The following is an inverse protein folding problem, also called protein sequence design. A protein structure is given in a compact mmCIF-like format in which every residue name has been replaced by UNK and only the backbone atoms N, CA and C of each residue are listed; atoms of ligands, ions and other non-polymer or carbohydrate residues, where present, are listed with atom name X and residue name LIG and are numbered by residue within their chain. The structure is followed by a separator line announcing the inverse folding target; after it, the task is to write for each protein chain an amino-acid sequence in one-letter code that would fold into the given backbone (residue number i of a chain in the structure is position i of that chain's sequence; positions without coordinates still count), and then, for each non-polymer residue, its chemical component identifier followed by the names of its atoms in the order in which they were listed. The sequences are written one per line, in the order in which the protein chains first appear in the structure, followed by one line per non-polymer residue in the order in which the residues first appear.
data_IF_415052171040
#
_entry.id   IF_415052171040
#
_cell.length_a   1.000
_cell.length_b   1.000
_cell.length_c   1.000
_cell.angle_alpha   90.00
_cell.angle_beta   90.00
_cell.angle_gamma   90.00
#
_symmetry.space_group_name_H-M   'P 1'
#
loop_
_entity.id
_entity.type
_entity.pdbx_description
1 polymer ?
#
# COMPACT_ATOMS: atom_id res chain seq x y z
N UNK A 1 -43.37 13.38 25.08
CA UNK A 1 -43.14 13.26 23.77
C UNK A 1 -41.10 13.46 23.41
N UNK A 2 -40.92 12.38 23.09
CA UNK A 2 -39.62 12.44 23.20
C UNK A 2 -39.51 12.45 21.06
N UNK A 3 -38.47 13.80 21.69
CA UNK A 3 -37.85 14.33 20.36
C UNK A 3 -36.15 14.49 20.69
N UNK A 4 -35.40 13.27 20.78
CA UNK A 4 -34.06 13.72 20.31
C UNK A 4 -32.95 11.98 19.83
N UNK A 5 -33.91 11.39 19.32
CA UNK A 5 -33.21 10.36 18.42
C UNK A 5 -33.65 10.93 17.16
N UNK A 6 -32.59 11.65 16.70
CA UNK A 6 -32.10 11.79 15.00
C UNK A 6 -30.70 11.21 15.38
N UNK A 7 -30.00 9.93 14.72
CA UNK A 7 -28.99 9.39 14.65
C UNK A 7 -28.21 10.44 14.17
N UNK A 8 -27.34 10.28 14.95
CA UNK A 8 -25.57 10.85 14.57
C UNK A 8 -25.58 8.77 13.92
N UNK A 9 -25.00 8.90 12.06
CA UNK A 9 -24.91 8.08 11.45
C UNK A 9 -23.08 8.36 12.04
N UNK A 10 -22.41 7.80 12.12
CA UNK A 10 -21.29 7.61 11.81
C UNK A 10 -20.46 8.09 11.15
N UNK A 11 -19.31 9.25 11.04
CA UNK A 11 -18.70 9.37 9.91
C UNK A 11 -18.38 7.99 8.86
N UNK A 12 -17.87 7.43 9.32
CA UNK A 12 -17.66 6.17 8.16
C UNK A 12 -18.98 5.86 7.40
N UNK A 13 -20.16 5.74 7.68
CA UNK A 13 -21.42 5.43 7.31
C UNK A 13 -21.37 6.81 6.03
N UNK A 14 -21.16 8.04 6.64
CA UNK A 14 -20.99 8.85 4.87
C UNK A 14 -19.64 8.99 4.02
N UNK A 15 -18.90 8.49 4.57
CA UNK A 15 -17.63 8.39 3.72
C UNK A 15 -18.04 6.73 2.80
N UNK A 16 -18.86 5.87 3.22
CA UNK A 16 -19.15 5.08 3.00
C UNK A 16 -20.40 5.05 1.65
N UNK A 17 -21.20 6.18 1.70
CA UNK A 17 -22.08 6.55 0.88
C UNK A 17 -21.55 7.52 -0.11
N UNK A 18 -20.71 8.85 0.57
CA UNK A 18 -20.12 9.29 -0.73
C UNK A 18 -18.88 8.62 -1.59
N UNK A 19 -18.79 7.48 -1.45
CA UNK A 19 -17.82 6.44 -1.79
C UNK A 19 -18.78 5.74 -3.14
N UNK A 20 -19.96 5.45 -2.34
CA UNK A 20 -21.32 4.70 -3.21
C UNK A 20 -21.91 5.69 -4.35
N UNK A 21 -22.06 6.65 -3.84
CA UNK A 21 -22.58 7.88 -5.04
C UNK A 21 -21.46 8.40 -6.34
N UNK A 22 -19.88 8.15 -5.79
CA UNK A 22 -19.36 8.36 -6.96
C UNK A 22 -18.61 7.40 -7.61
N UNK A 23 -19.07 5.84 -6.81
CA UNK A 23 -18.60 4.58 -8.02
C UNK A 23 -19.85 4.21 -8.22
N UNK A 24 -21.12 4.56 -8.12
CA UNK A 24 -22.35 4.49 -9.15
C UNK A 24 -22.05 5.26 -10.35
N UNK A 25 -21.20 6.78 -10.43
CA UNK A 25 -21.31 7.34 -11.82
C UNK A 25 -20.10 6.93 -12.31
N UNK A 26 -18.90 6.23 -11.82
CA UNK A 26 -18.05 5.10 -12.24
C UNK A 26 -18.66 4.18 -13.32
N UNK A 27 -19.34 3.32 -12.16
CA UNK A 27 -20.08 1.82 -12.88
C UNK A 27 -20.60 2.22 -14.32
N UNK A 28 -21.42 3.86 -14.11
CA UNK A 28 -22.57 4.12 -15.35
C UNK A 28 -21.46 3.96 -16.46
N UNK A 29 -20.66 4.83 -16.37
CA UNK A 29 -19.09 5.18 -17.57
C UNK A 29 -18.93 3.89 -18.00
N UNK A 30 -18.25 2.97 -16.76
CA UNK A 30 -17.81 2.01 -17.00
C UNK A 30 -19.03 0.90 -18.18
N UNK A 31 -20.27 0.93 -17.73
CA UNK A 31 -21.31 0.21 -18.43
C UNK A 31 -21.65 0.56 -19.80
N UNK A 32 -21.46 2.28 -19.99
CA UNK A 32 -21.78 2.66 -21.08
C UNK A 32 -20.64 2.74 -22.24
N UNK A 33 -19.40 2.86 -21.87
CA UNK A 33 -18.45 2.53 -22.84
C UNK A 33 -18.11 0.92 -23.31
N UNK A 34 -18.69 -0.13 -22.07
CA UNK A 34 -18.62 -1.42 -22.93
C UNK A 34 -18.94 -2.11 -23.64
N UNK A 35 -20.81 -1.35 -23.49
CA UNK A 35 -22.03 -1.37 -24.82
C UNK A 35 -21.11 -0.72 -26.15
N UNK A 36 -20.44 0.33 -26.02
CA UNK A 36 -19.94 1.15 -27.14
C UNK A 36 -18.90 0.34 -27.87
N UNK A 37 -17.82 -0.79 -26.54
CA UNK A 37 -16.69 -1.73 -27.06
C UNK A 37 -17.81 -2.95 -28.08
N UNK A 38 -18.73 -3.39 -27.45
CA UNK A 38 -19.65 -4.70 -28.01
C UNK A 38 -20.52 -4.49 -29.47
N UNK A 39 -20.68 -2.84 -29.80
CA UNK A 39 -21.08 -2.22 -31.43
C UNK A 39 -19.93 -1.97 -32.24
N UNK A 40 -18.72 -1.41 -31.76
CA UNK A 40 -17.70 -0.42 -32.87
C UNK A 40 -16.63 -1.66 -32.51
N UNK A 41 -15.60 -0.89 -33.40
CA UNK A 41 -14.18 -1.54 -33.40
C UNK A 41 -13.56 -0.84 -32.08
N UNK A 42 -12.87 -1.22 -31.41
CA UNK A 42 -11.79 -0.67 -29.43
C UNK A 42 -11.73 0.39 -29.95
N UNK A 43 -12.36 1.52 -29.67
CA UNK A 43 -11.69 2.95 -29.59
C UNK A 43 -11.20 2.58 -28.45
N UNK A 44 -9.81 3.33 -28.97
CA UNK A 44 -8.47 3.27 -27.23
C UNK A 44 -9.24 4.30 -26.00
N UNK A 45 -9.99 5.34 -26.81
CA UNK A 45 -10.78 6.88 -25.74
C UNK A 45 -11.82 5.62 -24.35
N UNK A 46 -12.57 5.22 -25.40
CA UNK A 46 -13.15 4.44 -24.86
C UNK A 46 -12.94 3.28 -23.95
N UNK A 47 -11.86 2.44 -24.41
CA UNK A 47 -11.38 1.52 -23.19
C UNK A 47 -10.52 2.24 -22.51
N UNK A 48 -10.24 2.47 -22.16
CA UNK A 48 -9.15 4.44 -21.49
C UNK A 48 -10.34 4.72 -20.30
N UNK A 49 -11.10 5.23 -20.94
CA UNK A 49 -12.28 5.27 -20.04
C UNK A 49 -12.98 4.78 -18.75
N UNK A 50 -13.38 3.16 -19.19
CA UNK A 50 -13.47 2.16 -19.06
C UNK A 50 -12.46 1.69 -17.88
N UNK A 51 -11.26 2.00 -17.99
CA UNK A 51 -10.21 1.75 -17.29
C UNK A 51 -10.11 2.68 -16.17
N UNK A 52 -10.41 3.93 -16.25
CA UNK A 52 -9.87 4.64 -15.29
C UNK A 52 -11.47 4.57 -14.01
N UNK A 53 -12.51 4.13 -14.54
CA UNK A 53 -13.50 3.94 -14.45
C UNK A 53 -13.10 2.64 -12.94
N UNK A 54 -12.89 1.50 -13.56
CA UNK A 54 -12.78 0.77 -12.71
C UNK A 54 -11.15 0.54 -11.69
N UNK A 55 -10.46 1.12 -12.26
CA UNK A 55 -8.44 1.93 -11.13
C UNK A 55 -9.54 2.71 -10.04
N UNK A 56 -10.11 3.61 -10.72
CA UNK A 56 -10.72 4.62 -9.41
C UNK A 56 -11.21 3.63 -8.17
N UNK A 57 -12.57 2.74 -8.50
CA UNK A 57 -13.28 1.73 -7.41
C UNK A 57 -12.38 1.24 -7.07
N UNK A 58 -10.90 0.73 -7.75
CA UNK A 58 -10.19 -0.22 -7.02
C UNK A 58 -9.65 0.69 -5.85
N UNK A 59 -9.16 1.77 -6.33
CA UNK A 59 -8.31 2.61 -5.69
C UNK A 59 -9.15 2.89 -3.68
N UNK A 60 -10.47 3.22 -4.27
CA UNK A 60 -11.17 3.85 -2.86
C UNK A 60 -11.64 2.70 -2.34
N UNK A 61 -11.72 1.31 -3.05
CA UNK A 61 -12.12 0.15 -2.06
C UNK A 61 -10.98 -0.42 -1.52
N UNK A 62 -9.67 0.16 -1.75
CA UNK A 62 -8.82 -0.87 -1.05
C UNK A 62 -8.20 0.19 0.46
N UNK A 63 -8.96 1.83 -0.02
CA UNK A 63 -8.78 2.33 0.88
C UNK A 63 -9.77 2.24 2.47
N UNK A 64 -11.20 1.90 1.74
CA UNK A 64 -12.12 1.55 2.77
C UNK A 64 -12.26 0.46 3.27
N UNK A 65 -11.34 -0.56 2.79
CA UNK A 65 -11.22 -2.47 3.24
C UNK A 65 -12.18 -3.01 2.32
N UNK A 66 -12.74 -2.56 1.65
CA UNK A 66 -13.73 -2.95 0.79
C UNK A 66 -12.88 -4.45 -0.17
N UNK A 67 -12.80 -5.59 0.75
CA UNK A 67 -12.10 -6.57 -0.09
C UNK A 67 -12.32 -7.26 -1.41
N UNK A 68 -14.15 -7.59 -1.62
CA UNK A 68 -14.34 -7.86 -2.22
C UNK A 68 -14.73 -6.78 -3.61
N UNK A 69 -15.02 -5.44 -3.41
CA UNK A 69 -14.85 -4.51 -4.32
C UNK A 69 -13.58 -4.69 -4.80
N UNK A 70 -12.43 -4.61 -4.17
CA UNK A 70 -11.27 -4.18 -4.39
C UNK A 70 -10.41 -5.70 -5.56
N UNK A 71 -10.85 -6.83 -4.92
CA UNK A 71 -10.55 -8.20 -5.90
C UNK A 71 -11.37 -7.90 -7.24
N UNK A 72 -12.68 -7.96 -7.21
CA UNK A 72 -13.38 -7.86 -8.31
C UNK A 72 -13.26 -7.07 -9.37
N UNK A 73 -12.55 -5.27 -9.01
CA UNK A 73 -12.59 -3.73 -9.93
C UNK A 73 -11.38 -4.21 -10.37
N UNK A 74 -10.15 -5.18 -9.37
CA UNK A 74 -8.74 -5.33 -9.98
C UNK A 74 -9.05 -6.57 -11.34
N UNK A 75 -9.70 -7.44 -10.80
CA UNK A 75 -9.74 -8.94 -11.83
C UNK A 75 -10.19 -7.93 -13.23
N UNK A 76 -11.26 -7.00 -12.89
CA UNK A 76 -11.88 -6.52 -14.30
C UNK A 76 -10.60 -5.50 -15.15
N UNK A 77 -10.01 -4.62 -14.32
CA UNK A 77 -9.13 -4.14 -14.54
C UNK A 77 -7.97 -4.55 -15.15
N UNK A 78 -7.19 -5.41 -14.96
CA UNK A 78 -6.24 -6.66 -15.55
C UNK A 78 -6.85 -6.87 -16.60
N UNK A 79 -7.97 -7.82 -16.96
CA UNK A 79 -8.61 -7.84 -18.53
C UNK A 79 -8.72 -6.77 -19.17
N UNK A 80 -9.38 -5.40 -18.70
CA UNK A 80 -8.97 -4.17 -19.97
C UNK A 80 -7.80 -3.96 -19.64
N UNK A 81 -6.77 -4.03 -19.26
CA UNK A 81 -5.23 -3.82 -19.37
C UNK A 81 -4.88 -4.70 -20.42
N UNK A 82 -4.96 -5.67 -20.91
CA UNK A 82 -5.41 -6.93 -21.33
C UNK A 82 -5.55 -6.49 -23.04
N UNK A 83 -6.98 -6.02 -23.32
CA UNK A 83 -7.88 -5.38 -24.35
C UNK A 83 -6.63 -4.17 -24.65
N UNK A 84 -6.66 -2.78 -23.77
CA UNK A 84 -5.98 -1.72 -23.56
C UNK A 84 -4.34 -1.91 -24.62
N UNK A 85 -3.97 -3.01 -24.37
CA UNK A 85 -2.47 -3.49 -24.86
C UNK A 85 -2.60 -4.15 -25.89
N UNK A 86 -3.79 -4.61 -26.24
CA UNK A 86 -4.13 -5.53 -27.64
C UNK A 86 -3.52 -6.87 -27.71
N UNK A 87 -3.78 -7.14 -25.84
CA UNK A 87 -2.93 -8.59 -26.21
C UNK A 87 -4.28 -9.44 -25.91
N UNK A 88 -5.65 -8.76 -25.64
CA UNK A 88 -6.95 -9.49 -25.74
C UNK A 88 -7.88 -8.77 -26.10
N UNK A 89 -8.55 -9.73 -27.76
CA UNK A 89 -9.53 -9.31 -28.30
C UNK A 89 -10.90 -9.00 -27.12
N UNK A 90 -11.97 -7.39 -27.31
CA UNK A 90 -13.02 -7.45 -26.52
C UNK A 90 -13.96 -8.18 -27.62
N UNK A 91 -13.85 -9.44 -27.07
CA UNK A 91 -14.87 -10.51 -27.83
C UNK A 91 -16.14 -10.09 -27.15
N UNK A 92 -16.85 -10.78 -27.82
CA UNK A 92 -18.61 -10.66 -26.61
C UNK A 92 -18.44 -11.11 -25.23
N UNK A 93 -17.67 -12.25 -25.09
CA UNK A 93 -17.43 -12.76 -24.13
C UNK A 93 -17.38 -12.30 -23.01
N UNK A 94 -16.01 -11.26 -23.57
CA UNK A 94 -15.04 -10.72 -22.93
C UNK A 94 -15.99 -9.54 -22.32
N UNK A 95 -16.69 -8.94 -23.08
CA UNK A 95 -17.33 -7.83 -22.92
C UNK A 95 -19.11 -8.44 -22.05
N UNK A 96 -19.58 -9.42 -21.55
CA UNK A 96 -20.64 -10.07 -20.71
C UNK A 96 -19.40 -9.97 -19.38
N UNK A 97 -18.64 -10.49 -19.61
CA UNK A 97 -17.82 -10.85 -18.30
C UNK A 97 -17.16 -9.52 -17.89
N UNK A 98 -16.81 -8.49 -18.12
CA UNK A 98 -17.04 -7.56 -17.67
C UNK A 98 -17.90 -6.28 -17.28
N UNK A 99 -19.71 -6.80 -18.17
CA UNK A 99 -20.86 -5.94 -17.55
C UNK A 99 -20.98 -7.57 -16.28
N UNK A 100 -20.81 -7.95 -16.36
CA UNK A 100 -21.05 -9.28 -15.21
C UNK A 100 -20.33 -8.52 -14.12
N UNK A 101 -18.98 -8.02 -14.24
CA UNK A 101 -18.11 -7.30 -13.24
C UNK A 101 -19.29 -6.09 -12.42
N UNK A 102 -19.76 -5.63 -13.73
CA UNK A 102 -20.04 -3.93 -13.03
C UNK A 102 -21.42 -4.03 -12.30
N UNK A 103 -22.38 -5.34 -12.44
CA UNK A 103 -23.21 -5.93 -11.97
C UNK A 103 -23.14 -6.22 -10.95
N UNK A 104 -22.23 -7.19 -10.54
CA UNK A 104 -21.97 -7.83 -9.25
C UNK A 104 -21.32 -6.58 -8.48
N UNK A 105 -20.36 -5.60 -8.90
CA UNK A 105 -19.95 -4.55 -8.15
C UNK A 105 -20.92 -3.62 -7.63
N UNK A 106 -21.86 -3.08 -8.51
CA UNK A 106 -22.93 -2.46 -8.22
C UNK A 106 -23.81 -3.12 -6.65
N UNK A 107 -24.30 -3.95 -7.01
CA UNK A 107 -24.62 -5.12 -5.56
C UNK A 107 -23.89 -4.93 -4.10
N UNK A 108 -22.33 -4.85 -4.04
CA UNK A 108 -21.70 -4.58 -3.48
C UNK A 108 -21.89 -3.43 -3.26
N UNK A 109 -21.61 -2.52 -3.72
CA UNK A 109 -21.98 -1.14 -3.28
C UNK A 109 -22.87 -0.10 -3.00
N UNK A 110 -23.95 -1.23 -3.19
CA UNK A 110 -25.30 -0.62 -2.90
C UNK A 110 -25.37 -1.20 -1.29
N UNK A 111 -25.26 -2.55 -1.13
CA UNK A 111 -25.26 -3.22 0.22
C UNK A 111 -24.27 -2.48 1.09
N UNK A 112 -23.41 -2.12 0.88
CA UNK A 112 -22.17 -1.49 1.82
C UNK A 112 -22.64 0.19 2.32
N UNK A 113 -23.57 0.56 0.96
CA UNK A 113 -24.01 2.12 0.86
C UNK A 113 -25.47 1.77 2.53
N UNK A 114 -26.47 0.87 2.52
CA UNK A 114 -27.10 0.70 2.96
C UNK A 114 -27.63 -0.18 4.20
N UNK A 115 -26.78 -0.84 4.14
CA UNK A 115 -27.44 -2.69 5.17
C UNK A 115 -26.39 -3.24 6.44
N UNK A 116 -25.05 -2.43 5.95
CA UNK A 116 -23.89 -3.28 7.35
C UNK A 116 -22.38 -2.23 7.04
N UNK A 117 -21.70 -1.55 7.41
CA UNK A 117 -19.95 -1.24 7.83
C UNK A 117 -19.33 -2.41 7.22
N UNK A 118 -20.20 -3.53 7.57
CA UNK A 118 -19.24 -4.83 6.87
C UNK A 118 -19.49 -5.62 5.52
N UNK A 119 -18.55 -5.51 4.23
CA UNK A 119 -18.69 -6.14 3.23
C UNK A 119 -19.56 -7.02 3.29
N UNK A 120 -20.76 -7.82 2.40
CA UNK A 120 -21.33 -9.13 2.50
C UNK A 120 -20.44 -10.03 1.84
N UNK A 121 -20.01 -11.34 2.43
CA UNK A 121 -19.36 -12.48 1.56
C UNK A 121 -20.60 -12.78 0.27
N UNK A 122 -20.14 -11.87 -0.90
CA UNK A 122 -20.72 -12.81 -2.13
C UNK A 122 -19.97 -13.53 -2.62
N UNK A 123 -21.14 -15.22 -2.89
CA UNK A 123 -20.20 -16.44 -3.49
C UNK A 123 -20.24 -16.59 -5.17
N UNK A 124 -20.52 -15.16 -5.65
CA UNK A 124 -20.45 -14.81 -6.69
C UNK A 124 -19.32 -13.86 -7.37
N UNK A 125 -18.36 -13.73 -6.24
CA UNK A 125 -17.16 -12.82 -6.66
C UNK A 125 -15.82 -13.91 -7.06
N UNK A 126 -15.49 -15.03 -6.35
CA UNK A 126 -14.93 -15.71 -6.79
C UNK A 126 -14.66 -16.96 -7.88
N UNK A 127 -15.94 -17.07 -8.37
CA UNK A 127 -16.32 -17.68 -9.65
C UNK A 127 -15.86 -16.70 -11.21
N UNK A 128 -16.64 -15.30 -10.71
CA UNK A 128 -16.06 -14.17 -11.72
C UNK A 128 -14.60 -13.90 -11.97
N UNK A 129 -14.43 -14.01 -10.75
CA UNK A 129 -12.90 -13.08 -10.72
C UNK A 129 -11.93 -14.43 -11.56
N UNK A 130 -12.26 -15.93 -11.13
CA UNK A 130 -11.80 -16.76 -11.75
C UNK A 130 -11.81 -17.01 -13.21
N UNK A 131 -13.16 -16.60 -13.73
CA UNK A 131 -13.27 -16.04 -15.41
C UNK A 131 -12.55 -15.16 -15.60
N UNK A 132 -12.39 -14.04 -14.87
CA UNK A 132 -12.25 -12.64 -15.71
C UNK A 132 -10.19 -13.46 -15.39
N UNK A 133 -9.31 -13.60 -15.12
CA UNK A 133 -8.11 -14.25 -15.13
C UNK A 133 -7.87 -15.18 -16.04
N UNK A 134 -8.98 -16.36 -16.87
CA UNK A 134 -8.66 -16.61 -17.52
C UNK A 134 -8.86 -16.33 -18.45
N UNK A 135 -9.93 -15.38 -19.13
CA UNK A 135 -9.77 -14.63 -20.10
C UNK A 135 -8.92 -13.68 -20.74
N UNK A 136 -8.43 -13.13 -19.17
CA UNK A 136 -6.87 -12.26 -19.51
C UNK A 136 -5.68 -13.18 -20.16
N UNK A 137 -5.84 -14.03 -19.57
CA UNK A 137 -4.54 -15.13 -20.11
C UNK A 137 -4.42 -15.75 -21.32
N UNK A 138 -5.82 -15.58 -21.71
CA UNK A 138 -6.33 -16.28 -23.50
C UNK A 138 -5.55 -15.17 -24.62
N UNK A 139 -4.40 -15.69 -24.66
CA UNK A 139 -4.04 -15.03 -25.96
C UNK A 139 -4.87 -14.79 -27.31
N UNK A 140 -4.60 -14.04 -28.11
CA UNK A 140 -6.02 -14.28 -29.40
C UNK A 140 -5.92 -15.23 -30.25
N UNK A 141 -7.09 -15.75 -29.99
CA UNK A 141 -6.90 -16.90 -31.58
C UNK A 141 -7.41 -16.29 -32.87
N UNK A 142 -6.50 -16.15 -33.11
CA UNK A 142 -6.43 -15.41 -34.78
C UNK A 142 -5.49 -14.70 -35.48
N UNK A 143 -4.02 -15.54 -35.26
CA UNK A 143 -2.62 -15.23 -36.04
C UNK A 143 -1.56 -16.68 -36.00
N UNK A 144 -1.26 -17.40 -36.63
CA UNK A 144 -0.42 -18.32 -36.29
C UNK A 144 0.77 -17.55 -36.18
N UNK A 145 2.04 -18.61 -35.24
CA UNK A 145 2.57 -18.07 -34.63
C UNK A 145 4.12 -17.86 -35.18
N UNK A 146 4.80 -16.64 -34.82
CA UNK A 146 5.66 -16.41 -34.77
C UNK A 146 6.56 -16.93 -33.65
N UNK A 147 7.23 -17.40 -33.30
CA UNK A 147 7.97 -17.99 -32.34
C UNK A 147 8.30 -17.42 -31.56
N UNK A 148 8.33 -17.56 -30.47
CA UNK A 148 8.86 -16.49 -29.37
C UNK A 148 9.85 -18.01 -28.85
N UNK A 149 11.36 -17.63 -28.57
CA UNK A 149 12.48 -18.70 -27.38
C UNK A 149 12.15 -18.38 -26.37
N UNK A 150 12.15 -19.63 -25.81
CA UNK A 150 12.09 -19.77 -24.16
C UNK A 150 13.40 -18.66 -23.44
N UNK A 151 12.98 -18.82 -22.51
CA UNK A 151 14.26 -18.47 -21.14
C UNK A 151 14.39 -16.84 -21.39
N UNK A 152 13.95 -16.09 -20.11
CA UNK A 152 14.15 -16.70 -18.39
C UNK A 152 13.00 -15.29 -17.66
N UNK A 153 12.32 -16.55 -17.22
CA UNK A 153 11.71 -15.91 -15.85
C UNK A 153 12.72 -16.57 -14.51
N UNK A 154 14.00 -16.08 -14.40
CA UNK A 154 14.78 -16.58 -13.09
C UNK A 154 15.77 -15.48 -12.25
N UNK A 155 15.79 -15.15 -11.23
CA UNK A 155 16.36 -14.73 -10.06
C UNK A 155 17.96 -14.06 -10.53
N UNK A 156 18.59 -13.19 -10.36
CA UNK A 156 19.86 -12.93 -10.47
C UNK A 156 21.25 -12.41 -10.94
N UNK A 157 21.36 -10.95 -10.75
CA UNK A 157 22.95 -10.56 -10.49
C UNK A 157 23.64 -10.65 -12.32
N UNK A 158 23.76 -9.10 -12.27
CA UNK A 158 25.09 -8.65 -13.18
C UNK A 158 25.49 -7.23 -12.95
N UNK A 159 26.71 -6.99 -12.55
CA UNK A 159 27.29 -5.66 -12.81
C UNK A 159 27.76 -4.69 -13.59
N UNK A 160 27.22 -3.63 -13.15
CA UNK A 160 27.61 -1.88 -13.71
C UNK A 160 28.25 -1.62 -15.04
N UNK A 161 27.41 -2.08 -15.82
CA UNK A 161 26.70 -1.65 -17.22
C UNK A 161 25.35 -1.71 -17.58
N UNK A 162 24.76 -1.26 -16.99
CA UNK A 162 23.33 -0.93 -16.87
C UNK A 162 22.43 0.03 -16.51
N UNK A 163 23.48 1.53 -16.37
CA UNK A 163 23.38 3.12 -15.79
C UNK A 163 22.05 3.28 -17.12
N UNK A 164 22.25 3.17 -18.30
CA UNK A 164 21.57 3.76 -19.38
C UNK A 164 19.94 3.64 -19.43
N UNK A 165 20.00 2.08 -19.29
CA UNK A 165 18.64 1.10 -19.07
C UNK A 165 17.39 1.65 -17.79
N UNK A 166 18.07 2.59 -17.08
CA UNK A 166 17.12 2.72 -15.25
C UNK A 166 16.45 3.84 -15.37
N UNK A 167 16.60 4.55 -16.44
CA UNK A 167 16.00 5.83 -16.57
C UNK A 167 15.18 6.21 -17.89
N UNK A 168 13.41 6.34 -18.22
CA UNK A 168 13.98 6.35 -19.63
C UNK A 168 13.98 7.58 -20.33
N UNK A 169 13.65 7.71 -21.76
CA UNK A 169 13.66 8.99 -22.17
C UNK A 169 12.69 9.52 -21.68
N UNK A 170 12.59 11.29 -21.94
CA UNK A 170 11.55 12.13 -21.84
C UNK A 170 10.10 11.48 -23.16
N UNK A 171 8.94 11.83 -21.91
CA UNK A 171 7.50 11.37 -22.82
C UNK A 171 7.11 12.91 -23.78
N UNK A 172 7.63 12.38 -25.12
CA UNK A 172 7.33 13.55 -26.42
C UNK A 172 6.32 12.95 -27.18
N UNK A 173 5.55 14.18 -27.87
CA UNK A 173 4.46 14.40 -28.80
C UNK A 173 3.56 13.74 -27.87
N UNK A 174 2.87 14.15 -26.99
CA UNK A 174 2.18 13.61 -25.89
C UNK A 174 0.78 14.64 -26.17
N UNK A 175 -0.47 13.95 -26.20
CA UNK A 175 -1.60 15.19 -26.73
C UNK A 175 -1.53 16.47 -25.65
N UNK A 176 -1.91 17.69 -25.90
CA UNK A 176 -1.82 18.59 -24.84
C UNK A 176 -2.86 18.66 -23.78
N UNK A 177 -3.83 18.39 -24.48
CA UNK A 177 -5.30 18.29 -23.50
C UNK A 177 -5.00 16.91 -21.90
N UNK A 178 -4.64 15.78 -22.36
CA UNK A 178 -4.50 14.71 -21.56
C UNK A 178 -3.22 15.42 -20.73
N UNK A 179 -2.04 16.19 -21.19
CA UNK A 179 -1.16 16.93 -20.63
C UNK A 179 -1.79 17.58 -19.57
N UNK A 180 -2.26 18.63 -19.92
CA UNK A 180 -3.44 20.16 -18.91
C UNK A 180 -4.24 19.36 -17.96
N UNK A 181 -5.02 18.23 -18.36
CA UNK A 181 -6.33 17.33 -17.42
C UNK A 181 -5.06 16.76 -16.41
N UNK A 182 -3.83 16.01 -16.49
CA UNK A 182 -3.11 14.98 -16.00
C UNK A 182 -2.53 16.53 -14.77
N UNK A 183 -2.17 17.50 -15.23
CA UNK A 183 -1.53 18.25 -14.24
C UNK A 183 -2.59 18.86 -13.32
N UNK A 184 -3.87 19.48 -13.69
CA UNK A 184 -5.09 20.00 -13.11
C UNK A 184 -5.42 18.79 -11.83
N UNK A 185 -5.25 17.52 -11.96
CA UNK A 185 -5.46 16.61 -11.63
C UNK A 185 -5.00 16.47 -10.20
N UNK A 186 -3.88 16.35 -10.60
CA UNK A 186 -2.75 16.26 -9.33
C UNK A 186 -1.78 17.01 -8.44
N UNK A 187 -2.33 18.47 -9.09
CA UNK A 187 -2.01 20.05 -8.13
C UNK A 187 -2.42 19.60 -7.09
N UNK A 188 -3.74 19.20 -6.69
CA UNK A 188 -3.92 18.95 -5.00
C UNK A 188 -3.46 17.87 -4.58
N UNK A 189 -3.31 16.61 -5.14
CA UNK A 189 -2.67 15.33 -4.67
C UNK A 189 -0.91 15.51 -4.45
N UNK A 190 -0.08 16.24 -5.51
CA UNK A 190 0.62 17.73 -5.13
C UNK A 190 0.72 17.49 -3.63
N UNK A 191 0.20 18.54 -3.13
CA UNK A 191 0.15 19.22 -2.02
C UNK A 191 -0.25 18.38 -0.90
N UNK A 192 -1.03 17.67 -0.97
CA UNK A 192 -1.10 16.66 -0.07
C UNK A 192 -0.13 15.39 0.36
N UNK A 193 0.39 14.71 -0.42
CA UNK A 193 1.68 13.77 -0.34
C UNK A 193 3.19 14.74 0.14
N UNK A 194 3.06 15.98 -0.31
CA UNK A 194 4.38 17.25 0.72
C UNK A 194 3.74 16.88 1.89
N UNK A 195 2.40 17.40 2.34
CA UNK A 195 2.39 17.36 3.64
C UNK A 195 2.68 16.72 4.48
N UNK A 196 1.77 15.24 3.88
CA UNK A 196 1.73 14.13 4.26
C UNK A 196 3.30 13.19 4.63
N UNK A 197 4.22 13.43 3.68
CA UNK A 197 5.46 13.46 3.57
C UNK A 197 6.02 13.82 5.10
N UNK A 198 5.61 15.46 4.98
CA UNK A 198 6.50 16.22 6.29
C UNK A 198 5.94 15.69 7.42
N UNK A 199 4.25 15.30 7.58
CA UNK A 199 3.99 14.74 8.61
C UNK A 199 4.83 13.09 9.12
N UNK A 200 5.41 12.82 8.18
CA UNK A 200 5.98 11.32 8.79
C UNK A 200 7.27 11.59 8.80
N UNK A 201 8.15 12.77 8.71
CA UNK A 201 9.44 13.17 9.00
C UNK A 201 9.27 13.00 11.05
N UNK A 202 8.15 14.12 11.30
CA UNK A 202 7.71 14.07 12.45
C UNK A 202 7.36 12.63 13.49
N UNK A 203 6.44 12.23 12.66
CA UNK A 203 6.30 10.36 13.02
C UNK A 203 6.55 9.27 11.65
N UNK A 204 7.70 9.05 11.91
CA UNK A 204 8.01 8.17 10.89
C UNK A 204 7.17 6.53 11.02
N UNK A 205 6.68 6.45 11.93
CA UNK A 205 5.77 5.08 12.02
C UNK A 205 4.33 5.43 11.74
N UNK A 206 3.75 6.72 11.40
CA UNK A 206 2.25 7.16 11.41
C UNK A 206 1.83 6.41 10.25
N UNK A 207 1.48 5.06 10.07
CA UNK A 207 0.48 4.28 9.17
C UNK A 207 -0.41 5.09 8.37
N UNK A 208 -1.14 5.92 8.81
CA UNK A 208 -2.18 6.89 7.97
C UNK A 208 -1.43 7.62 6.93
N UNK A 209 -0.61 8.02 7.71
CA UNK A 209 -0.18 9.13 6.46
C UNK A 209 0.87 8.46 5.33
N UNK A 210 1.49 7.24 5.73
CA UNK A 210 2.35 6.27 5.09
C UNK A 210 0.82 5.93 4.08
N UNK A 211 -0.22 5.73 4.48
CA UNK A 211 -1.39 4.73 3.38
C UNK A 211 -1.31 6.25 2.54
N UNK A 212 -1.63 7.27 2.81
CA UNK A 212 -1.66 8.44 1.87
C UNK A 212 -0.84 8.84 1.18
N UNK A 213 -0.13 9.11 1.55
CA UNK A 213 1.50 9.34 0.73
C UNK A 213 1.31 7.59 -0.15
N UNK A 214 1.48 6.49 0.11
CA UNK A 214 1.06 5.56 -1.39
C UNK A 214 0.50 5.15 -1.87
N UNK A 215 -1.17 6.25 -1.62
CA UNK A 215 -2.20 6.25 -2.60
C UNK A 215 -1.93 7.32 -3.62
N UNK A 216 -1.64 8.46 -2.88
CA UNK A 216 -0.88 9.49 -4.23
C UNK A 216 0.24 9.04 -4.98
N UNK A 217 1.24 8.70 -4.85
CA UNK A 217 2.30 7.97 -5.54
C UNK A 217 1.51 7.05 -6.69
N UNK A 218 0.84 6.09 -6.53
CA UNK A 218 0.20 5.23 -6.77
C UNK A 218 -1.01 5.54 -8.05
N UNK A 219 -1.88 6.92 -7.62
CA UNK A 219 -2.59 7.91 -8.40
C UNK A 219 -1.75 8.09 -9.45
N UNK A 220 -0.53 8.91 -9.25
CA UNK A 220 0.25 9.87 -9.79
C UNK A 220 0.56 8.56 -11.26
N UNK A 221 1.21 7.36 -10.69
CA UNK A 221 1.58 6.23 -11.57
C UNK A 221 0.82 5.72 -12.24
N UNK A 222 0.04 5.69 -12.15
CA UNK A 222 -1.24 5.31 -12.98
C UNK A 222 -1.63 6.00 -14.22
N UNK A 223 -2.24 7.68 -13.74
CA UNK A 223 -2.30 8.44 -15.05
C UNK A 223 -1.45 8.60 -15.23
N UNK A 224 0.13 8.93 -14.89
CA UNK A 224 1.20 8.60 -15.84
C UNK A 224 1.59 8.25 -16.74
N UNK A 225 1.57 6.77 -16.39
CA UNK A 225 1.67 6.00 -17.58
C UNK A 225 0.29 5.58 -18.69
N UNK A 226 -0.87 6.23 -18.36
CA UNK A 226 -2.01 6.62 -19.26
C UNK A 226 -1.52 7.49 -20.25
N UNK A 227 -1.05 8.83 -19.70
CA UNK A 227 -0.84 9.74 -20.29
C UNK A 227 0.36 9.63 -21.45
N UNK A 228 1.66 8.75 -20.95
CA UNK A 228 2.75 8.41 -21.44
C UNK A 228 3.93 9.33 -20.82
N UNK A 229 3.91 9.76 -19.59
CA UNK A 229 4.82 10.64 -19.04
C UNK A 229 5.69 9.50 -18.45
N UNK A 230 6.80 9.11 -19.39
CA UNK A 230 7.49 7.98 -18.93
C UNK A 230 8.79 8.09 -17.91
N UNK A 231 8.95 9.36 -17.28
CA UNK A 231 9.69 9.43 -16.61
C UNK A 231 9.07 9.64 -15.49
N UNK A 232 8.16 10.34 -14.92
CA UNK A 232 7.01 10.49 -13.83
C UNK A 232 6.52 9.14 -13.34
N UNK A 233 6.13 8.47 -14.56
CA UNK A 233 5.78 7.27 -14.30
C UNK A 233 6.83 6.03 -13.49
N UNK A 234 8.25 6.45 -13.89
CA UNK A 234 9.69 5.66 -13.42
C UNK A 234 9.85 5.95 -12.09
N UNK A 235 9.55 7.15 -11.54
CA UNK A 235 10.14 7.79 -10.71
C UNK A 235 8.91 7.43 -9.42
N UNK A 236 7.57 7.74 -9.78
CA UNK A 236 6.30 7.30 -9.06
C UNK A 236 6.26 5.53 -8.69
N UNK A 237 6.61 5.00 -9.86
CA UNK A 237 6.67 3.38 -9.47
C UNK A 237 8.38 3.08 -8.43
N UNK A 238 9.31 3.89 -8.48
CA UNK A 238 10.06 3.70 -7.45
C UNK A 238 9.83 3.95 -6.41
N UNK A 239 9.46 5.23 -6.01
CA UNK A 239 8.67 5.45 -4.78
C UNK A 239 7.72 4.21 -4.25
N UNK A 240 6.86 3.87 -4.71
CA UNK A 240 5.78 3.35 -4.65
C UNK A 240 6.42 1.62 -4.08
N UNK A 241 7.42 0.98 -4.55
CA UNK A 241 8.32 -0.09 -3.99
C UNK A 241 9.09 0.45 -3.04
N UNK A 242 9.24 1.18 -2.51
CA UNK A 242 10.39 1.67 -1.33
C UNK A 242 9.05 1.78 -0.25
N UNK A 243 7.62 2.61 -0.81
CA UNK A 243 6.92 2.60 -0.17
C UNK A 243 6.28 1.30 0.17
N UNK A 244 5.73 0.61 -0.30
CA UNK A 244 5.34 -0.92 -0.14
C UNK A 244 6.10 -1.55 0.67
N UNK A 245 7.73 -1.46 0.98
CA UNK A 245 8.73 -2.03 1.68
C UNK A 245 8.23 -1.56 3.29
N UNK A 246 8.02 -0.15 3.49
CA UNK A 246 7.80 0.65 3.97
C UNK A 246 6.39 -0.30 5.19
N UNK A 247 5.39 0.25 4.01
CA UNK A 247 4.30 -0.40 4.53
C UNK A 247 4.16 -2.01 5.26
N UNK A 248 4.85 -3.00 4.54
CA UNK A 248 4.99 -4.10 5.46
C UNK A 248 5.78 -4.47 6.51
N UNK A 249 6.67 -3.12 6.49
CA UNK A 249 7.60 -3.10 7.97
C UNK A 249 8.42 -3.73 7.36
N UNK A 250 9.13 -3.83 5.85
CA UNK A 250 10.65 -4.55 6.21
C UNK A 250 11.74 -3.22 5.91
N UNK A 251 11.03 -1.84 5.56
CA UNK A 251 11.93 -0.98 5.58
C UNK A 251 11.45 0.24 7.00
N UNK A 252 12.47 0.62 7.75
CA UNK A 252 11.76 1.92 8.65
C UNK A 252 11.99 3.10 7.96
N UNK A 253 10.85 4.16 7.94
CA UNK A 253 11.10 5.74 7.67
C UNK A 253 12.51 6.29 8.02
N UNK A 254 13.50 5.85 7.73
CA UNK A 254 14.90 6.63 8.96
C UNK A 254 15.60 6.60 7.99
N UNK A 255 16.06 7.56 8.61
CA UNK A 255 17.81 8.18 7.70
C UNK A 255 17.48 7.82 6.49
N UNK A 256 18.69 7.25 5.81
CA UNK A 256 18.73 6.91 4.15
C UNK A 256 17.54 7.08 3.45
N UNK A 257 16.75 6.01 4.46
CA UNK A 257 14.99 5.82 3.62
C UNK A 257 13.89 6.94 3.57
N UNK A 258 14.20 8.01 5.05
CA UNK A 258 13.34 8.98 4.57
C UNK A 258 13.77 9.54 3.52
N UNK A 259 15.16 10.43 3.60
CA UNK A 259 16.02 11.07 2.72
C UNK A 259 15.69 10.84 0.94
N UNK A 260 15.88 9.31 0.95
CA UNK A 260 15.07 9.19 -0.63
C UNK A 260 13.67 9.40 -0.68
N UNK A 261 12.93 9.62 0.05
CA UNK A 261 11.30 9.55 0.08
C UNK A 261 11.20 11.15 -0.05
N UNK A 262 11.72 12.25 0.93
CA UNK A 262 11.61 13.04 0.29
C UNK A 262 12.35 13.81 -1.21
N UNK A 263 14.00 13.10 -1.34
CA UNK A 263 14.27 13.54 -3.20
C UNK A 263 13.34 13.38 -3.80
N UNK A 264 12.80 11.86 -3.45
CA UNK A 264 11.71 11.62 -4.83
C UNK A 264 10.50 12.29 -4.82
N UNK A 265 10.13 12.45 -3.57
CA UNK A 265 8.64 13.16 -3.52
C UNK A 265 8.68 14.87 -3.84
N UNK A 266 10.34 15.66 -4.31
CA UNK A 266 10.70 16.68 -4.73
C UNK A 266 10.24 16.41 -6.25
N UNK A 267 11.44 15.48 -6.61
CA UNK A 267 11.92 15.35 -8.24
C UNK A 267 10.01 14.66 -8.85
N UNK A 268 9.43 14.22 -8.34
CA UNK A 268 7.76 13.93 -8.47
C UNK A 268 7.16 15.09 -8.89
N UNK A 269 7.11 16.07 -8.11
CA UNK A 269 6.64 17.47 -8.12
C UNK A 269 7.14 18.35 -9.15
N UNK A 270 8.64 18.14 -9.24
CA UNK A 270 9.11 18.87 -10.22
C UNK A 270 9.47 18.60 -11.67
N UNK A 271 8.92 17.18 -12.14
CA UNK A 271 8.57 16.63 -13.05
C UNK A 271 6.84 16.96 -13.26
N UNK A 272 5.94 16.81 -12.61
CA UNK A 272 5.24 17.23 -12.91
C UNK A 272 4.66 18.70 -13.11
N UNK A 273 5.10 19.78 -11.96
CA UNK A 273 5.19 20.88 -12.39
C UNK A 273 5.99 21.85 -14.02
N UNK A 274 6.98 20.95 -14.47
CA UNK A 274 7.28 21.35 -15.39
C UNK A 274 7.05 20.66 -16.65
N UNK A 275 5.96 20.27 -16.63
CA UNK A 275 5.42 19.86 -17.91
C UNK A 275 5.14 20.86 -18.78
N UNK A 276 5.45 20.68 -20.26
CA UNK A 276 4.98 20.97 -21.45
C UNK A 276 4.05 20.41 -22.11
N UNK A 277 2.93 21.43 -23.20
CA UNK A 277 1.92 20.72 -23.71
C UNK A 277 2.32 19.62 -24.43
N UNK A 278 3.64 19.68 -25.06
CA UNK A 278 3.73 18.20 -25.54
C UNK A 278 4.59 17.55 -25.11
N UNK A 279 4.96 17.49 -23.82
CA UNK A 279 5.33 15.91 -22.68
C UNK A 279 6.16 16.77 -22.05
N UNK A 280 7.23 15.73 -21.45
CA UNK A 280 7.92 15.70 -20.10
C UNK A 280 9.71 16.87 -20.85
N UNK A 281 9.75 17.46 -19.53
CA UNK A 281 10.78 18.83 -20.31
C UNK A 281 12.21 17.67 -20.43
N UNK A 282 12.28 16.82 -19.65
CA UNK A 282 13.26 16.09 -18.85
C UNK A 282 14.28 16.05 -18.22
N UNK A 283 14.24 15.09 -17.32
CA UNK A 283 15.35 15.28 -15.77
C UNK A 283 15.85 14.08 -15.69
N UNK A 284 17.39 14.33 -15.54
CA UNK A 284 18.33 13.17 -15.49
C UNK A 284 17.92 12.94 -13.65
N UNK A 285 17.58 11.61 -13.77
CA UNK A 285 16.95 11.14 -11.73
C UNK A 285 17.88 9.59 -12.13
N UNK A 286 18.96 9.43 -12.77
CA UNK A 286 19.07 8.15 -12.96
C UNK A 286 20.26 7.84 -11.54
N UNK A 287 20.78 8.92 -10.44
CA UNK A 287 21.85 8.78 -9.46
C UNK A 287 20.56 8.31 -8.50
N UNK A 288 19.48 8.81 -8.58
CA UNK A 288 18.08 8.84 -7.15
C UNK A 288 17.70 7.69 -7.46
N UNK A 289 17.29 7.44 -8.75
CA UNK A 289 16.66 6.00 -9.21
C UNK A 289 17.44 4.81 -8.72
N UNK A 290 18.67 4.77 -8.99
CA UNK A 290 19.62 3.86 -8.60
C UNK A 290 19.48 3.74 -7.11
N UNK A 291 19.73 4.91 -6.58
CA UNK A 291 19.98 4.67 -5.07
C UNK A 291 17.98 4.40 -4.34
N UNK A 292 17.13 4.66 -4.68
CA UNK A 292 16.14 3.96 -4.44
C UNK A 292 16.06 2.48 -4.86
N UNK A 293 15.86 2.09 -5.57
CA UNK A 293 15.68 0.43 -6.45
C UNK A 293 16.79 -0.16 -5.46
N UNK A 294 18.39 0.23 -4.99
CA UNK A 294 19.61 0.17 -4.26
C UNK A 294 18.89 -0.14 -2.74
N UNK A 295 18.05 0.70 -1.96
CA UNK A 295 17.24 0.76 -1.04
C UNK A 295 16.50 -0.63 -0.79
N UNK A 296 15.48 -0.54 -1.88
CA UNK A 296 14.48 -1.63 -1.85
C UNK A 296 14.72 -2.98 -2.17
N UNK A 297 16.03 -3.47 -2.79
CA UNK A 297 16.62 -4.73 -3.14
C UNK A 297 17.42 -5.04 -1.87
N UNK A 298 18.12 -4.34 -1.13
CA UNK A 298 18.71 -4.72 -0.05
C UNK A 298 17.90 -5.43 1.33
N UNK A 299 16.61 -5.80 1.44
CA UNK A 299 15.78 -5.96 1.67
C UNK A 299 14.65 -6.90 1.15
N UNK A 300 15.25 -8.01 0.06
CA UNK A 300 14.76 -8.97 -0.44
C UNK A 300 15.58 -10.33 -0.79
N UNK A 301 15.83 -11.03 0.04
CA UNK A 301 16.16 -12.21 -0.19
C UNK A 301 15.41 -13.05 -1.42
N UNK A 302 15.87 -13.82 -2.12
CA UNK A 302 15.48 -14.46 -2.80
C UNK A 302 14.75 -15.37 -2.42
N UNK A 303 14.07 -15.94 -3.37
CA UNK A 303 12.16 -16.59 -2.74
C UNK A 303 12.68 -18.41 -2.20
N UNK A 304 12.05 -18.91 -1.05
CA UNK A 304 11.73 -20.16 -0.60
C UNK A 304 11.91 -21.33 -1.07
N UNK A 305 12.98 -21.93 -0.70
CA UNK A 305 12.89 -23.47 -1.03
C UNK A 305 13.25 -23.99 0.30
N UNK A 306 11.83 -24.56 0.27
CA UNK A 306 11.77 -26.17 1.13
C UNK A 306 11.88 -26.05 2.45
N UNK A 307 10.96 -27.06 3.46
CA UNK A 307 10.88 -27.06 4.63
C UNK A 307 12.00 -27.86 5.00
N UNK A 308 12.00 -27.95 6.30
CA UNK A 308 13.14 -28.95 7.24
C UNK A 308 13.54 -28.47 8.85
N UNK A 309 12.98 -29.13 9.65
CA UNK A 309 12.97 -28.70 11.07
C UNK A 309 14.12 -28.88 12.02
N UNK A 310 14.44 -28.18 12.47
CA UNK A 310 15.49 -28.27 13.91
C UNK A 310 16.28 -29.35 13.68
N UNK A 311 17.66 -28.57 15.00
CA UNK A 311 17.45 -28.46 15.91
C UNK A 311 19.10 -27.35 15.95
N UNK A 312 19.29 -26.73 17.48
CA UNK A 312 19.98 -26.42 17.99
C UNK A 312 21.63 -25.68 17.65
N UNK A 313 21.75 -24.53 18.26
CA UNK A 313 22.86 -24.23 18.95
C UNK A 313 24.04 -23.91 18.41
N UNK A 314 24.10 -22.68 17.62
CA UNK A 314 25.53 -22.01 17.21
C UNK A 314 24.86 -20.42 16.60
N UNK A 315 25.28 -19.40 16.96
CA UNK A 315 24.77 -18.08 16.91
C UNK A 315 25.80 -17.64 14.80
N UNK A 316 24.78 -17.70 14.36
CA UNK A 316 25.26 -17.31 13.34
C UNK A 316 25.87 -15.23 13.11
N UNK A 317 26.83 -15.03 13.74
CA UNK A 317 27.34 -14.04 13.29
C UNK A 317 26.82 -13.60 12.01
N UNK A 318 26.60 -12.27 11.65
CA UNK A 318 26.69 -11.37 10.52
C UNK A 318 24.93 -11.93 9.78
N UNK A 319 24.14 -11.70 10.75
CA UNK A 319 22.65 -12.00 10.09
C UNK A 319 22.11 -10.26 9.95
N UNK A 320 21.85 -9.29 9.11
CA UNK A 320 21.63 -8.22 9.01
C UNK A 320 19.96 -8.15 9.65
N UNK A 321 19.20 -8.86 9.48
CA UNK A 321 17.70 -9.07 10.17
C UNK A 321 18.31 -9.11 11.22
N UNK A 322 18.98 -9.59 12.21
CA UNK A 322 19.47 -9.47 13.74
C UNK A 322 19.14 -8.58 14.05
N UNK A 323 20.51 -7.85 13.26
CA UNK A 323 21.00 -6.02 14.18
C UNK A 323 19.67 -5.15 13.78
N UNK A 324 18.93 -5.30 12.70
CA UNK A 324 17.45 -4.55 12.77
C UNK A 324 16.64 -5.55 13.65
N UNK A 325 16.50 -6.13 13.65
CA UNK A 325 15.56 -6.76 15.20
C UNK A 325 15.55 -5.91 15.94
N UNK A 326 17.44 -5.84 16.65
CA UNK A 326 17.93 -5.67 18.15
C UNK A 326 17.65 -4.23 17.97
N UNK A 327 18.28 -3.49 16.62
CA UNK A 327 17.51 -1.95 17.15
C UNK A 327 16.43 -1.51 16.78
N UNK A 328 15.46 -2.13 16.22
CA UNK A 328 13.71 -1.90 16.25
C UNK A 328 13.44 -2.22 17.76
N UNK A 329 13.69 -3.66 18.11
CA UNK A 329 12.98 -3.75 19.64
C UNK A 329 14.14 -2.66 20.61
N UNK A 330 15.10 -2.59 20.67
CA UNK A 330 15.63 -1.56 21.42
C UNK A 330 14.79 0.03 21.47
N UNK A 331 14.80 0.33 20.18
CA UNK A 331 13.46 1.25 19.79
C UNK A 331 12.45 1.16 20.64
N UNK A 332 11.79 0.19 20.42
CA UNK A 332 10.40 -0.06 21.43
C UNK A 332 10.27 -0.01 22.51
N UNK A 333 11.60 -0.79 23.02
CA UNK A 333 11.78 -1.18 24.42
C UNK A 333 12.06 0.22 25.12
N UNK A 334 12.74 1.37 24.46
CA UNK A 334 12.75 2.17 24.76
C UNK A 334 11.56 3.42 24.94
N UNK A 335 10.31 2.88 23.85
CA UNK A 335 9.51 3.97 23.69
C UNK A 335 8.38 3.17 25.09
N UNK A 336 8.28 1.73 25.40
CA UNK A 336 7.47 1.44 26.08
C UNK A 336 8.11 1.94 27.77
N UNK A 337 9.19 2.35 27.92
CA UNK A 337 9.83 2.67 29.05
C UNK A 337 8.96 4.32 29.47
N UNK A 338 9.38 5.01 28.86
CA UNK A 338 9.08 6.57 28.40
C UNK A 338 7.57 6.52 29.18
N UNK A 339 6.68 5.88 28.08
CA UNK A 339 5.13 6.32 27.63
C UNK A 339 4.55 5.43 29.48
N UNK A 340 5.58 3.99 29.75
CA UNK A 340 4.87 3.21 31.38
C UNK A 340 5.32 4.73 32.07
N UNK A 341 6.93 5.33 32.05
CA UNK A 341 6.99 6.31 33.41
C UNK A 341 6.18 7.75 33.19
N UNK A 342 5.67 8.04 31.80
CA UNK A 342 4.58 9.03 31.82
C UNK A 342 2.99 8.45 32.45
N UNK A 343 2.62 7.48 32.27
CA UNK A 343 1.67 7.22 32.85
C UNK A 343 1.95 6.85 34.41
N UNK A 344 2.89 6.52 34.78
CA UNK A 344 2.99 6.37 36.32
C UNK A 344 3.10 7.55 36.94
N UNK A 345 4.06 8.74 36.26
CA UNK A 345 3.95 10.09 36.87
C UNK A 345 2.43 11.11 36.90
N UNK A 346 1.56 10.19 36.18
CA UNK A 346 0.16 10.80 36.06
C UNK A 346 -0.13 12.15 34.97
N UNK A 347 1.26 12.12 34.08
CA UNK A 347 1.31 13.05 32.92
C UNK A 347 0.72 12.24 32.09
N UNK A 348 0.42 10.58 31.82
CA UNK A 348 -0.18 10.04 30.52
C UNK A 348 -1.63 10.06 30.31
N UNK A 349 -2.07 10.07 29.02
CA UNK A 349 -3.38 10.52 28.76
C UNK A 349 -3.68 8.89 27.87
N UNK A 350 -4.58 8.39 27.15
CA UNK A 350 -5.25 7.20 25.99
C UNK A 350 -4.03 7.59 24.98
N UNK A 351 -3.59 8.71 24.62
CA UNK A 351 -2.40 8.70 23.61
C UNK A 351 -1.22 7.73 23.94
N UNK A 352 -0.18 8.06 25.01
CA UNK A 352 0.49 7.39 26.38
C UNK A 352 0.00 5.75 26.18
N UNK A 353 -0.80 5.49 26.57
CA UNK A 353 -1.67 4.08 26.35
C UNK A 353 -1.64 3.67 24.58
N UNK A 354 -1.41 3.96 24.22
CA UNK A 354 -1.71 3.50 22.64
C UNK A 354 -0.78 3.68 21.82
N UNK A 355 0.36 4.26 22.41
CA UNK A 355 1.76 4.31 22.29
C UNK A 355 2.36 3.28 22.84
N UNK A 356 2.09 3.22 23.81
CA UNK A 356 2.51 1.88 24.74
C UNK A 356 1.92 0.70 23.90
N UNK A 357 1.03 0.30 23.94
CA UNK A 357 0.08 -0.85 23.41
C UNK A 357 0.47 -1.22 21.74
N UNK A 358 1.12 -0.27 20.78
CA UNK A 358 1.33 -0.21 19.91
C UNK A 358 3.07 -0.84 19.70
N UNK A 359 3.50 -0.39 20.52
CA UNK A 359 5.41 -0.19 20.95
C UNK A 359 4.79 -2.24 21.13
N UNK A 360 4.23 -2.63 22.39
CA UNK A 360 4.18 -4.33 22.79
C UNK A 360 3.63 -4.76 21.91
N UNK A 361 2.68 -4.29 20.85
CA UNK A 361 2.13 -5.42 19.29
C UNK A 361 3.61 -5.42 18.29
N UNK A 362 4.08 -4.23 18.15
CA UNK A 362 5.12 -4.71 16.72
C UNK A 362 6.39 -4.94 17.73
N UNK A 363 6.70 -5.18 18.84
CA UNK A 363 8.10 -6.05 19.68
C UNK A 363 7.18 -7.44 19.86
N UNK A 364 6.10 -7.96 20.13
CA UNK A 364 5.53 -9.53 20.03
C UNK A 364 5.68 -9.52 18.51
N UNK A 365 5.12 -8.76 17.48
CA UNK A 365 4.82 -9.10 15.82
C UNK A 365 6.53 -9.78 15.09
N UNK A 366 7.29 -8.44 15.55
CA UNK A 366 8.63 -8.96 15.54
C UNK A 366 9.91 -9.97 16.04
N UNK A 367 8.99 -10.50 16.86
CA UNK A 367 10.19 -11.59 18.06
C UNK A 367 9.60 -12.86 17.67
N UNK A 368 7.91 -12.80 16.96
CA UNK A 368 7.58 -14.27 16.72
C UNK A 368 7.90 -14.03 15.44
N UNK A 369 8.57 -13.46 14.38
CA UNK A 369 8.93 -13.62 13.51
C UNK A 369 9.89 -14.12 13.23
N UNK A 370 10.89 -13.28 14.03
CA UNK A 370 12.63 -14.22 14.38
C UNK A 370 12.37 -14.93 14.90
N UNK A 371 11.47 -16.35 15.47
CA UNK A 371 10.61 -17.01 16.12
C UNK A 371 11.28 -17.21 17.93
N UNK A 372 11.23 -16.21 18.27
CA UNK A 372 11.39 -15.77 19.41
C UNK A 372 10.49 -15.69 20.41
N UNK A 373 9.77 -16.58 20.43
CA UNK A 373 8.39 -16.76 21.25
C UNK A 373 8.65 -16.33 23.04
N UNK A 374 9.59 -16.16 23.76
CA UNK A 374 10.16 -15.76 24.55
C UNK A 374 9.42 -14.62 25.07
N UNK A 375 9.54 -13.51 24.04
CA UNK A 375 9.70 -12.27 24.42
C UNK A 375 7.42 -11.88 24.30
N UNK A 376 7.01 -12.84 23.92
CA UNK A 376 5.60 -12.92 23.94
C UNK A 376 4.82 -12.65 25.04
N UNK A 377 5.41 -13.84 26.26
CA UNK A 377 4.38 -13.61 26.85
C UNK A 377 4.73 -12.29 28.00
N UNK A 378 5.95 -11.96 27.73
CA UNK A 378 6.47 -10.82 28.97
C UNK A 378 5.40 -9.57 28.47
N UNK A 379 5.50 -9.38 27.07
CA UNK A 379 4.76 -8.40 25.87
C UNK A 379 3.12 -8.36 26.57
N UNK A 380 2.46 -9.38 26.57
CA UNK A 380 1.13 -9.81 26.91
C UNK A 380 0.81 -9.92 28.17
N UNK A 381 1.58 -10.06 29.27
CA UNK A 381 1.28 -9.59 30.80
C UNK A 381 1.52 -7.90 30.64
N UNK A 382 2.87 -7.42 30.23
CA UNK A 382 2.35 -5.84 30.12
C UNK A 382 1.29 -5.48 29.86
N UNK A 383 0.46 -5.61 28.37
CA UNK A 383 -0.55 -4.70 27.80
C UNK A 383 -1.49 -5.44 29.18
N UNK A 384 -1.81 -6.70 29.73
CA UNK A 384 -2.88 -6.71 30.90
C UNK A 384 -2.63 -5.87 32.19
N UNK A 385 -0.97 -5.90 31.79
CA UNK A 385 -1.61 -4.57 33.61
C UNK A 385 -1.34 -3.39 32.96
N UNK A 386 -1.38 -2.67 31.94
CA UNK A 386 -1.73 -1.84 31.47
C UNK A 386 -3.12 -1.49 30.96
N UNK A 387 -4.04 -2.09 30.84
CA UNK A 387 -5.11 -2.12 30.72
C UNK A 387 -5.91 -2.09 31.85
N UNK A 388 -5.18 -2.48 33.50
CA UNK A 388 -5.84 -2.45 34.75
C UNK A 388 -5.31 -1.01 35.06
N UNK A 389 -4.68 -0.24 34.51
CA UNK A 389 -4.07 1.05 35.08
C UNK A 389 -4.99 2.31 35.46
N UNK A 390 -5.31 2.67 36.35
CA UNK A 390 -6.54 3.87 36.38
C UNK A 390 -5.48 4.69 35.72
N UNK A 391 -6.59 6.44 35.12
CA UNK A 391 -5.88 7.12 34.50
C UNK A 391 -4.84 8.07 35.70
N UNK A 392 -5.32 8.26 36.64
CA UNK A 392 -3.87 8.77 37.75
C UNK A 392 -3.94 8.07 38.85
N UNK A 393 -2.68 6.96 38.31
CA UNK A 393 -2.38 5.82 39.56
C UNK A 393 -2.34 6.65 40.91
N UNK A 394 -2.97 5.73 42.11
CA UNK A 394 -2.29 5.99 43.36
C UNK A 394 -1.64 5.68 43.91
N UNK A 395 -0.72 5.71 45.18
CA UNK A 395 -0.05 4.86 46.48
C UNK A 395 -0.26 3.64 46.56
N UNK A 396 -2.05 3.16 46.12
CA UNK A 396 -2.80 1.71 46.12
C UNK A 396 -2.29 1.60 44.85
N UNK A 397 -1.53 1.85 43.89
CA UNK A 397 -1.11 1.30 42.73
C UNK A 397 0.31 0.77 42.96
N UNK A 398 1.29 0.60 43.33
CA UNK A 398 2.49 0.47 44.05
C UNK A 398 3.03 -0.71 43.61
N UNK A 399 1.93 -1.96 43.61
CA UNK A 399 2.40 -3.06 43.33
C UNK A 399 2.29 -3.34 41.49
N UNK A 400 1.33 -2.64 40.96
CA UNK A 400 1.14 -2.80 39.69
C UNK A 400 2.14 -1.99 39.00
N UNK A 401 2.63 -0.55 39.18
CA UNK A 401 3.65 0.31 38.98
C UNK A 401 5.01 -0.94 39.00
N UNK A 402 5.57 -1.34 40.63
CA UNK A 402 6.68 -2.32 40.25
C UNK A 402 6.30 -3.53 39.55
N UNK A 403 5.63 -3.83 39.04
CA UNK A 403 5.55 -5.48 38.26
C UNK A 403 5.71 -4.50 36.74
N UNK A 404 5.10 -3.32 36.53
CA UNK A 404 5.57 -2.65 34.96
C UNK A 404 6.96 -2.41 34.77
N UNK A 405 7.57 -1.85 35.81
CA UNK A 405 8.90 -1.95 36.05
C UNK A 405 9.89 -2.57 35.63
N UNK A 406 9.45 -4.09 36.47
CA UNK A 406 9.98 -5.28 36.35
C UNK A 406 10.30 -5.98 35.21
N UNK A 407 8.91 -5.51 34.29
CA UNK A 407 9.22 -6.58 32.86
C UNK A 407 9.62 -5.58 31.87
N UNK A 408 9.52 -4.43 32.29
CA UNK A 408 10.07 -3.09 31.37
C UNK A 408 11.93 -3.66 31.51
N UNK A 409 11.90 -3.83 32.57
CA UNK A 409 13.61 -4.60 33.32
C UNK A 409 13.98 -5.89 32.43
N UNK A 410 12.90 -6.45 32.26
CA UNK A 410 12.56 -8.40 32.22
C UNK A 410 13.25 -8.30 30.67
N UNK A 411 12.41 -7.15 29.69
CA UNK A 411 12.31 -6.95 28.17
C UNK A 411 13.73 -5.80 28.05
N UNK A 412 14.35 -5.42 28.70
CA UNK A 412 15.94 -4.71 28.11
C UNK A 412 16.68 -6.21 28.19
N UNK A 413 16.50 -6.59 29.74
CA UNK A 413 17.79 -7.86 29.57
C UNK A 413 17.15 -9.01 28.84
N UNK A 414 16.34 -9.27 28.50
CA UNK A 414 16.58 -10.16 26.89
C UNK A 414 16.65 -9.78 25.96
N UNK A 415 16.66 -8.93 25.59
CA UNK A 415 17.36 -7.98 24.15
C UNK A 415 18.85 -8.01 24.76
N UNK A 416 19.27 -7.83 25.87
CA UNK A 416 20.63 -7.69 26.23
C UNK A 416 21.45 -8.77 25.97
N UNK A 417 20.79 -10.06 26.58
CA UNK A 417 21.19 -11.51 26.03
C UNK A 417 21.05 -11.92 24.66
N UNK A 418 20.08 -11.67 23.94
CA UNK A 418 19.65 -11.62 22.56
C UNK A 418 20.68 -11.30 22.01
N UNK A 419 21.57 -9.95 21.85
CA UNK A 419 22.75 -9.18 21.37
C UNK A 419 24.35 -10.02 21.93
N UNK A 420 24.16 -10.62 23.11
CA UNK A 420 25.38 -10.85 23.16
C UNK A 420 25.91 -12.28 22.91
#
# INVERSE_FOLDING_TARGET
MDETRQTEGTGEQEILREFAEEAREHLATVSEGLLELEREAADPDVVNSIFRGLHTIKGVSSFLGLSQINCLSHAGESLLDGVRNKAVDPTPEVVDALLETCDVLSRLIEHVADMDPAEPHSSEVEPLVTRLRQLAGRAPAGKAPATPKPGDEASSTQSDEQVDALWPAPGTGLDPELVKQFTAEHVDTLQQLEESVLRLEEDPGNVEEIKTVFRAVHSIKGTADYVGLAQTKALAHCLEDLLELVRRGRLALVGEVSELLFAGTDELRWLIEHLRDDGEAGRDLRDLVRRLRACAEKTVPPDQASGGASPCGARPTGDPRLDVFIQSASQQIESIRIQTRKLLDGDGDDSSRQALERALATLENAAQYMGREEFVGPCREFLGLVTQLPAAPTDTDRDLTGRLDSLTEELERMLQEFSQ
#
